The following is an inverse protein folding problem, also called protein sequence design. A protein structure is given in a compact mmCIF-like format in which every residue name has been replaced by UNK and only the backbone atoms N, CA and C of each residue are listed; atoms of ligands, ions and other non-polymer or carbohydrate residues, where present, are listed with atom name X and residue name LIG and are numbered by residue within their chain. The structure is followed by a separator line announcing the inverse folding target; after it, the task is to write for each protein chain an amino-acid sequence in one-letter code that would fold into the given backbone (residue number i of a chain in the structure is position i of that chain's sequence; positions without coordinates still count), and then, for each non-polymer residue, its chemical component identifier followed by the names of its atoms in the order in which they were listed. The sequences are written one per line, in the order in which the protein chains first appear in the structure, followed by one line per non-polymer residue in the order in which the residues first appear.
data_IF_924666140865
#
_entry.id   IF_924666140865
#
_cell.length_a   1.000
_cell.length_b   1.000
_cell.length_c   1.000
_cell.angle_alpha   90.00
_cell.angle_beta   90.00
_cell.angle_gamma   90.00
#
_symmetry.space_group_name_H-M   'P 1'
#
loop_
_entity.id
_entity.type
_entity.pdbx_description
1 polymer ?
#
# COMPACT_ATOMS: atom_id res chain seq x y z
N UNK A 1 -16.80 10.81 -51.02
CA UNK A 1 -15.49 9.45 -51.35
C UNK A 1 -14.28 10.93 -50.77
N UNK A 2 -13.38 10.65 -49.69
CA UNK A 2 -12.07 10.91 -49.16
C UNK A 2 -11.75 12.54 -49.60
N UNK A 3 -11.76 12.68 -48.08
CA UNK A 3 -10.74 13.88 -47.45
C UNK A 3 -9.58 12.98 -46.36
N UNK A 4 -8.72 12.79 -46.60
CA UNK A 4 -7.63 12.71 -45.82
C UNK A 4 -6.91 13.90 -46.03
N UNK A 5 -6.39 14.27 -44.79
CA UNK A 5 -4.94 15.35 -45.28
C UNK A 5 -4.15 14.35 -43.91
N UNK A 6 -3.21 13.47 -44.14
CA UNK A 6 -2.34 13.05 -43.28
C UNK A 6 -1.02 14.01 -43.14
N UNK A 7 -0.46 14.34 -41.77
CA UNK A 7 1.11 14.36 -42.00
C UNK A 7 2.08 15.92 -41.76
N UNK A 8 2.09 16.78 -40.69
CA UNK A 8 3.71 16.69 -41.02
C UNK A 8 3.97 17.19 -39.40
N UNK A 9 5.26 16.83 -38.93
CA UNK A 9 5.74 16.96 -37.60
C UNK A 9 6.71 18.16 -38.01
N UNK A 10 7.52 19.02 -37.69
CA UNK A 10 8.71 20.08 -37.11
C UNK A 10 8.85 20.31 -35.80
N UNK A 11 10.02 19.89 -35.44
CA UNK A 11 10.55 20.45 -33.84
C UNK A 11 11.65 21.00 -34.54
N UNK A 12 12.03 22.27 -33.54
CA UNK A 12 13.40 22.94 -33.57
C UNK A 12 13.36 23.71 -32.56
N UNK A 13 14.14 23.19 -31.31
CA UNK A 13 14.24 23.77 -30.15
C UNK A 13 15.84 24.40 -30.39
N UNK A 14 16.15 25.69 -30.45
CA UNK A 14 17.30 26.37 -30.53
C UNK A 14 17.58 26.46 -28.52
N UNK A 15 18.50 25.90 -28.40
CA UNK A 15 19.36 25.95 -26.51
C UNK A 15 20.11 26.81 -26.70
N UNK A 16 20.04 27.99 -26.18
CA UNK A 16 21.79 28.46 -25.61
C UNK A 16 22.69 27.59 -25.74
N UNK A 17 23.91 28.02 -25.66
CA UNK A 17 24.55 27.53 -24.72
C UNK A 17 25.17 28.57 -23.59
N UNK A 18 25.05 27.92 -22.42
CA UNK A 18 25.74 28.45 -21.08
C UNK A 18 27.05 28.13 -20.71
N UNK A 19 28.24 28.56 -21.08
CA UNK A 19 29.26 28.41 -20.58
C UNK A 19 29.38 28.46 -18.86
N UNK A 20 30.03 27.25 -18.61
CA UNK A 20 30.79 27.42 -17.11
C UNK A 20 32.21 26.03 -16.66
N UNK A 21 32.89 27.01 -16.84
CA UNK A 21 34.32 26.24 -15.83
C UNK A 21 34.20 25.52 -14.74
N UNK A 22 34.89 24.95 -14.30
CA UNK A 22 35.52 25.41 -13.20
C UNK A 22 36.84 24.63 -13.15
N UNK A 23 38.19 25.85 -12.83
CA UNK A 23 39.03 25.09 -11.78
C UNK A 23 38.89 24.29 -10.84
N UNK A 24 39.32 23.41 -10.82
CA UNK A 24 40.78 23.13 -9.90
C UNK A 24 41.06 22.15 -8.84
N UNK A 25 41.85 21.79 -8.51
CA UNK A 25 42.17 21.06 -7.15
C UNK A 25 41.53 19.53 -6.70
N UNK A 26 42.87 18.71 -6.77
CA UNK A 26 42.52 17.33 -6.75
C UNK A 26 42.62 17.72 -4.74
N UNK A 27 41.89 16.65 -4.05
CA UNK A 27 42.79 15.85 -2.47
C UNK A 27 42.31 14.14 -3.00
N UNK A 28 43.44 13.63 -2.83
CA UNK A 28 43.21 12.76 -2.44
C UNK A 28 43.55 12.27 -0.63
N UNK A 29 42.89 11.14 -0.32
CA UNK A 29 43.46 9.84 0.70
C UNK A 29 42.49 10.40 2.16
N UNK A 30 41.93 9.64 2.51
CA UNK A 30 42.53 8.58 3.81
C UNK A 30 40.96 8.81 4.86
N UNK A 31 40.34 7.48 4.86
CA UNK A 31 39.67 6.35 5.68
C UNK A 31 38.56 7.50 6.55
N UNK A 32 37.57 6.88 6.80
CA UNK A 32 36.67 7.33 7.77
C UNK A 32 34.84 7.37 6.68
N UNK A 33 34.06 6.53 7.02
CA UNK A 33 32.45 6.20 7.24
C UNK A 33 32.02 6.18 6.00
N UNK A 34 31.64 5.22 5.92
CA UNK A 34 30.17 4.77 5.01
C UNK A 34 29.19 5.36 4.80
N UNK A 35 28.54 6.32 4.12
CA UNK A 35 27.28 7.10 4.14
C UNK A 35 26.00 6.51 3.85
N UNK A 36 26.25 5.28 3.63
CA UNK A 36 25.20 3.82 3.17
C UNK A 36 25.15 3.50 4.79
N UNK A 37 25.71 3.42 5.42
CA UNK A 37 25.42 2.63 6.79
C UNK A 37 24.05 3.77 7.18
N UNK A 38 23.11 3.30 6.68
CA UNK A 38 21.91 3.91 7.59
C UNK A 38 21.83 2.25 8.90
N UNK A 39 21.58 2.57 9.69
CA UNK A 39 20.70 1.65 10.52
C UNK A 39 19.61 0.99 10.27
N UNK A 40 19.56 -0.12 9.85
CA UNK A 40 18.56 -1.22 10.13
C UNK A 40 17.82 -1.22 11.27
N UNK A 41 16.46 -1.14 11.10
CA UNK A 41 15.88 -1.00 12.41
C UNK A 41 15.95 -2.23 13.36
N UNK A 42 16.60 -2.06 14.51
CA UNK A 42 16.72 -3.43 15.28
C UNK A 42 16.70 -4.43 15.43
N UNK A 43 17.57 -5.36 14.68
CA UNK A 43 17.65 -7.10 14.66
C UNK A 43 17.71 -7.00 16.28
N UNK A 44 16.50 -7.28 16.28
CA UNK A 44 16.31 -8.00 18.22
C UNK A 44 16.86 -9.57 17.80
N UNK A 45 18.26 -9.09 18.33
CA UNK A 45 19.07 -10.02 19.04
C UNK A 45 18.75 -10.61 20.01
N UNK A 46 18.72 -12.41 19.48
CA UNK A 46 17.88 -13.46 20.87
C UNK A 46 19.41 -12.71 22.10
N UNK A 47 19.05 -11.80 23.02
CA UNK A 47 20.01 -11.94 24.40
C UNK A 47 19.63 -13.61 25.22
N UNK A 48 20.71 -14.25 25.10
CA UNK A 48 21.04 -15.72 25.68
C UNK A 48 20.48 -15.42 27.27
N UNK A 49 20.61 -14.50 27.61
CA UNK A 49 20.65 -14.20 29.15
C UNK A 49 19.41 -13.29 29.76
N UNK A 50 18.72 -12.97 28.37
CA UNK A 50 17.09 -12.28 28.89
C UNK A 50 15.87 -13.32 29.51
N UNK A 51 15.62 -12.60 30.40
CA UNK A 51 15.09 -13.57 31.40
C UNK A 51 13.30 -13.42 30.44
N UNK A 52 12.78 -15.04 30.50
CA UNK A 52 11.50 -15.18 29.40
C UNK A 52 10.40 -13.84 29.63
N UNK A 53 9.75 -13.60 28.88
CA UNK A 53 8.82 -12.66 28.84
C UNK A 53 7.97 -12.95 29.80
N UNK A 54 7.36 -12.65 31.02
CA UNK A 54 6.32 -13.14 31.76
C UNK A 54 5.01 -13.34 30.77
N UNK A 55 4.72 -14.80 30.97
CA UNK A 55 3.54 -15.54 30.06
C UNK A 55 2.48 -14.06 29.96
N UNK A 56 2.06 -13.84 28.53
CA UNK A 56 1.07 -12.82 28.57
C UNK A 56 -0.50 -13.38 29.23
N UNK A 57 -0.61 -12.06 30.05
CA UNK A 57 -1.71 -12.53 30.95
C UNK A 57 -2.73 -13.18 29.84
N UNK A 58 -3.60 -13.49 29.84
CA UNK A 58 -4.53 -14.53 29.74
C UNK A 58 -5.37 -13.16 29.00
N UNK A 59 -5.99 -13.10 27.85
CA UNK A 59 -6.77 -12.17 26.91
C UNK A 59 -8.00 -12.69 27.33
N UNK A 60 -8.55 -12.13 28.05
CA UNK A 60 -9.96 -12.00 28.82
C UNK A 60 -10.85 -12.11 27.63
N UNK A 61 -11.59 -13.37 27.40
CA UNK A 61 -11.99 -13.46 26.43
C UNK A 61 -13.58 -13.26 26.74
N UNK A 62 -14.21 -12.31 26.51
CA UNK A 62 -15.68 -12.32 26.46
C UNK A 62 -16.17 -12.97 26.52
N UNK A 63 -17.56 -13.41 27.33
CA UNK A 63 -17.81 -14.95 27.39
C UNK A 63 -18.90 -14.66 25.90
N UNK A 64 -19.11 -15.67 25.20
CA UNK A 64 -20.18 -15.86 24.30
C UNK A 64 -21.01 -15.70 24.66
N UNK A 65 -22.61 -14.81 23.78
CA UNK A 65 -23.64 -15.02 24.53
C UNK A 65 -23.92 -16.28 24.87
N UNK A 66 -24.41 -16.68 26.03
CA UNK A 66 -25.22 -17.82 26.48
C UNK A 66 -26.37 -18.13 26.21
N UNK A 67 -26.55 -19.44 24.99
CA UNK A 67 -27.45 -19.67 24.45
C UNK A 67 -28.78 -19.35 25.72
N UNK A 68 -29.78 -18.17 25.50
CA UNK A 68 -31.22 -18.00 26.56
C UNK A 68 -31.58 -19.36 26.40
N UNK A 69 -31.52 -20.48 27.27
CA UNK A 69 -32.63 -21.53 27.50
C UNK A 69 -33.86 -20.92 27.82
N UNK A 70 -34.92 -21.70 26.99
CA UNK A 70 -36.53 -21.29 27.13
C UNK A 70 -36.76 -21.44 28.38
N UNK A 71 -37.19 -20.51 29.30
CA UNK A 71 -37.48 -20.83 30.51
C UNK A 71 -38.92 -20.71 30.29
N UNK A 72 -39.80 -21.99 30.76
CA UNK A 72 -41.05 -22.15 30.40
C UNK A 72 -41.86 -21.40 31.51
N UNK A 73 -41.12 -21.15 32.11
CA UNK A 73 -42.06 -19.90 33.68
C UNK A 73 -42.09 -18.28 33.41
N UNK A 74 -41.59 -17.97 32.26
CA UNK A 74 -41.13 -16.87 32.00
C UNK A 74 -42.61 -16.26 31.09
N UNK A 75 -43.57 -15.35 31.88
CA UNK A 75 -44.23 -14.62 31.34
C UNK A 75 -44.15 -14.19 29.55
N UNK A 76 -44.64 -14.28 28.23
CA UNK A 76 -44.59 -14.28 27.43
C UNK A 76 -44.68 -12.46 27.56
N UNK A 77 -43.83 -11.94 26.69
CA UNK A 77 -42.60 -10.66 26.53
C UNK A 77 -44.37 -9.70 25.86
N UNK A 78 -44.64 -8.87 26.74
CA UNK A 78 -46.01 -7.74 26.21
C UNK A 78 -45.25 -7.34 24.71
N UNK A 79 -46.25 -7.50 23.49
CA UNK A 79 -45.93 -6.94 22.34
C UNK A 79 -45.03 -5.68 22.10
N UNK A 80 -44.42 -5.19 20.96
CA UNK A 80 -44.02 -4.37 20.81
C UNK A 80 -45.30 -3.30 20.19
N UNK A 81 -45.76 -2.16 20.84
CA UNK A 81 -46.93 -1.17 20.00
C UNK A 81 -46.51 -0.81 19.17
N UNK A 82 -47.11 -0.91 17.64
CA UNK A 82 -46.63 -0.99 16.14
C UNK A 82 -46.98 0.87 15.81
N UNK A 83 -45.85 0.98 16.54
CA UNK A 83 -45.75 2.84 15.95
C UNK A 83 -44.26 2.88 15.99
N UNK A 84 -43.35 2.31 16.26
CA UNK A 84 -41.77 2.63 15.03
C UNK A 84 -41.87 2.68 14.25
N UNK A 85 -41.51 3.61 13.38
CA UNK A 85 -41.28 4.37 12.14
C UNK A 85 -41.02 3.41 11.10
N UNK A 86 -40.93 2.85 9.76
CA UNK A 86 -40.08 1.51 9.44
C UNK A 86 -38.59 2.43 9.08
N UNK A 87 -37.62 1.33 9.86
CA UNK A 87 -36.25 1.84 9.69
C UNK A 87 -35.58 2.03 8.36
N UNK A 88 -35.39 3.57 7.76
CA UNK A 88 -34.64 3.80 6.84
C UNK A 88 -33.90 3.21 6.39
N UNK A 89 -33.96 1.90 5.38
CA UNK A 89 -32.49 1.05 5.12
C UNK A 89 -31.18 1.92 4.82
N UNK A 90 -30.64 1.56 5.80
CA UNK A 90 -29.45 2.37 5.59
C UNK A 90 -28.49 1.90 4.57
N UNK A 91 -27.72 3.11 3.54
CA UNK A 91 -27.63 2.70 2.74
C UNK A 91 -26.17 1.44 2.33
N UNK A 92 -26.33 0.30 1.74
CA UNK A 92 -25.55 -0.75 2.22
C UNK A 92 -23.90 -0.27 2.31
N UNK A 93 -23.65 -0.19 3.51
CA UNK A 93 -22.13 0.17 4.20
C UNK A 93 -20.90 -0.37 2.87
N UNK A 94 -20.28 0.21 2.08
CA UNK A 94 -19.39 -0.04 1.16
C UNK A 94 -18.77 -1.51 1.89
N UNK A 95 -18.87 -2.19 1.65
CA UNK A 95 -17.56 -4.01 2.25
C UNK A 95 -16.32 -3.46 1.71
N UNK A 96 -15.97 -2.75 2.03
CA UNK A 96 -14.23 -2.23 1.88
C UNK A 96 -13.91 -3.76 1.98
N UNK A 97 -13.90 -4.20 0.36
CA UNK A 97 -12.43 -5.67 0.91
C UNK A 97 -11.54 -5.27 1.21
N UNK A 98 -10.98 -5.54 2.12
CA UNK A 98 -9.39 -5.37 3.00
C UNK A 98 -8.54 -6.26 1.83
N UNK A 99 -8.21 -5.25 0.94
CA UNK A 99 -6.81 -6.21 0.63
C UNK A 99 -5.66 -6.24 1.21
N UNK A 100 -5.06 -7.42 1.26
CA UNK A 100 -3.40 -7.64 1.95
C UNK A 100 -2.27 -7.13 0.86
N UNK A 101 -1.86 -5.73 1.05
CA UNK A 101 -1.04 -5.23 -0.18
C UNK A 101 0.18 -5.68 0.31
N UNK A 102 0.64 -6.05 2.05
CA UNK A 102 1.69 -6.79 2.49
C UNK A 102 2.10 -8.01 1.42
N UNK A 103 1.15 -8.55 1.73
CA UNK A 103 1.26 -10.22 1.23
C UNK A 103 0.96 -9.98 -0.25
N UNK A 104 -0.02 -9.10 -1.47
CA UNK A 104 0.92 -8.37 -2.66
C UNK A 104 2.42 -8.44 -3.07
N UNK A 105 2.56 -7.43 -2.02
CA UNK A 105 3.94 -6.60 -2.31
C UNK A 105 4.84 -7.82 -1.99
N UNK A 106 4.69 -8.75 -0.66
CA UNK A 106 5.66 -9.88 -0.64
C UNK A 106 5.89 -10.83 -2.05
N UNK A 107 4.73 -10.83 -2.97
CA UNK A 107 4.72 -11.74 -3.77
C UNK A 107 5.13 -10.95 -5.00
N UNK A 108 5.03 -9.64 -5.40
CA UNK A 108 5.52 -9.12 -6.70
C UNK A 108 6.96 -8.72 -6.06
N UNK A 109 7.52 -8.24 -5.11
CA UNK A 109 9.19 -7.29 -4.53
C UNK A 109 9.68 -8.41 -3.82
N UNK A 110 9.10 -9.05 -2.69
CA UNK A 110 9.73 -10.01 -1.74
C UNK A 110 9.60 -8.92 -1.05
N UNK A 111 8.54 -8.02 -0.75
CA UNK A 111 8.59 -7.00 0.21
C UNK A 111 9.36 -5.94 0.75
N UNK A 112 9.77 -5.26 -0.77
CA UNK A 112 10.96 -4.58 -0.58
C UNK A 112 9.98 -3.44 -1.49
N UNK A 113 9.46 -2.50 -0.70
CA UNK A 113 8.85 -1.19 -1.07
C UNK A 113 9.74 -0.52 -1.96
N UNK A 114 11.01 -0.38 -1.88
CA UNK A 114 11.87 1.04 -2.33
C UNK A 114 12.51 0.27 -3.53
N UNK A 115 12.02 -0.56 -3.74
CA UNK A 115 12.66 -1.63 -4.91
C UNK A 115 12.65 -0.89 -6.65
N UNK A 116 13.93 -1.24 -7.09
CA UNK A 116 13.94 -0.15 -8.48
C UNK A 116 15.21 -1.13 -8.98
N UNK A 117 15.20 -2.51 -9.97
CA UNK A 117 16.16 -2.84 -10.65
C UNK A 117 16.20 -2.41 -12.17
N UNK A 118 15.27 -1.25 -12.52
CA UNK A 118 15.71 -0.76 -14.22
C UNK A 118 14.60 -1.81 -14.87
N UNK A 119 14.03 -2.73 -14.53
CA UNK A 119 12.87 -3.89 -15.33
C UNK A 119 11.50 -2.99 -15.61
N UNK A 120 11.55 -1.70 -15.78
CA UNK A 120 10.27 -0.80 -15.79
C UNK A 120 9.22 -0.82 -14.77
N UNK A 121 9.40 -1.29 -13.86
CA UNK A 121 7.89 -1.66 -12.55
C UNK A 121 9.38 -1.12 -11.33
N UNK A 122 8.41 -0.43 -10.21
CA UNK A 122 8.68 0.47 -9.16
C UNK A 122 7.75 0.07 -7.89
N UNK A 123 8.67 0.30 -6.58
CA UNK A 123 8.27 -0.41 -5.77
C UNK A 123 7.48 -1.43 -5.07
N UNK A 124 6.99 -1.86 -4.27
CA UNK A 124 6.37 -2.78 -3.55
C UNK A 124 5.11 -3.93 -4.46
N UNK A 125 4.58 -2.89 -4.88
CA UNK A 125 3.43 -3.45 -5.77
C UNK A 125 3.85 -3.24 -7.35
N UNK A 126 5.28 -3.23 -7.51
CA UNK A 126 5.37 -3.22 -9.26
C UNK A 126 4.87 -2.58 -10.20
N UNK A 127 4.73 -0.64 -9.36
CA UNK A 127 4.01 -0.40 -10.44
C UNK A 127 4.72 0.25 -11.78
N UNK A 128 4.42 0.33 -12.69
CA UNK A 128 5.00 0.97 -14.29
C UNK A 128 4.40 2.53 -13.65
N UNK A 129 5.34 3.63 -14.58
CA UNK A 129 5.29 4.98 -14.18
C UNK A 129 4.06 5.64 -15.15
N UNK A 130 3.75 5.04 -15.85
CA UNK A 130 2.15 5.14 -16.45
C UNK A 130 1.24 4.67 -15.31
N UNK A 131 0.74 3.73 -14.44
CA UNK A 131 0.10 3.28 -14.26
C UNK A 131 0.15 3.71 -12.68
N UNK A 132 1.40 4.21 -12.37
CA UNK A 132 1.47 5.13 -11.14
C UNK A 132 0.79 6.59 -10.95
N UNK A 133 1.26 7.33 -12.30
CA UNK A 133 0.73 8.74 -12.70
C UNK A 133 -0.13 9.26 -12.70
N UNK A 134 -1.20 7.69 -13.58
CA UNK A 134 -2.53 7.74 -13.69
C UNK A 134 -3.33 7.83 -12.76
N UNK A 135 -2.80 7.31 -11.65
CA UNK A 135 -3.65 6.71 -10.46
C UNK A 135 -2.97 8.00 -9.04
N UNK A 136 -2.76 9.50 -9.25
CA UNK A 136 -2.40 10.04 -8.44
C UNK A 136 -0.87 10.07 -7.38
N UNK A 137 -0.32 9.16 -8.41
CA UNK A 137 0.92 8.93 -7.75
C UNK A 137 2.07 10.09 -8.09
N UNK A 138 2.70 10.76 -7.35
CA UNK A 138 3.72 11.24 -8.51
C UNK A 138 5.06 10.93 -7.97
N UNK A 139 6.07 11.59 -8.76
CA UNK A 139 7.61 10.85 -9.28
C UNK A 139 7.37 9.37 -9.37
N UNK A 140 8.23 8.48 -8.57
CA UNK A 140 8.89 6.66 -8.85
C UNK A 140 8.02 6.64 -7.38
N UNK A 141 7.19 5.13 -7.63
CA UNK A 141 7.08 4.49 -6.93
C UNK A 141 7.91 4.01 -6.07
N UNK A 142 9.12 3.79 -6.34
CA UNK A 142 10.45 3.60 -5.54
C UNK A 142 10.95 4.45 -4.58
N UNK A 143 10.51 5.81 -4.91
CA UNK A 143 10.80 7.03 -4.09
C UNK A 143 9.42 7.08 -2.94
N UNK A 144 8.38 6.57 -3.16
CA UNK A 144 7.29 6.31 -2.32
C UNK A 144 7.42 6.06 -1.08
N UNK A 145 6.72 6.54 0.21
CA UNK A 145 6.51 6.02 1.03
C UNK A 145 5.57 4.10 0.93
N UNK A 146 5.73 3.13 1.72
CA UNK A 146 4.69 2.33 1.53
C UNK A 146 3.36 2.52 1.14
N UNK A 147 2.88 3.26 2.20
CA UNK A 147 1.37 3.80 2.55
C UNK A 147 0.82 5.18 1.31
N UNK A 148 2.02 5.75 0.81
CA UNK A 148 1.50 6.52 -0.43
C UNK A 148 1.10 5.84 -1.86
N UNK A 149 2.67 4.08 -1.55
CA UNK A 149 1.81 3.22 -2.84
C UNK A 149 1.07 2.65 -2.66
N UNK A 150 0.03 1.91 -1.17
CA UNK A 150 -0.78 1.66 -1.20
C UNK A 150 -2.20 2.37 -1.50
N UNK A 151 -1.79 3.83 -0.97
CA UNK A 151 -2.80 4.93 -1.42
C UNK A 151 -3.17 4.93 -3.08
N UNK A 152 -2.27 4.89 -4.08
CA UNK A 152 -2.31 4.28 -5.60
C UNK A 152 -2.48 3.00 -5.67
N UNK A 153 -2.47 2.11 -4.78
CA UNK A 153 -2.96 0.80 -5.36
C UNK A 153 -4.24 0.87 -5.28
N UNK A 154 -4.93 1.66 -4.26
CA UNK A 154 -6.42 1.93 -3.64
C UNK A 154 -7.32 2.69 -5.11
N UNK A 155 -6.66 3.17 -5.36
CA UNK A 155 -7.12 4.26 -6.83
C UNK A 155 -7.21 2.88 -7.90
N UNK A 156 -6.08 2.17 -8.17
CA UNK A 156 -6.16 0.76 -9.12
C UNK A 156 -7.09 0.16 -9.20
N UNK A 157 -7.26 -0.57 -7.46
CA UNK A 157 -8.46 -1.29 -7.32
C UNK A 157 -9.41 -0.97 -7.50
N UNK A 158 -9.57 0.45 -7.08
CA UNK A 158 -11.29 0.86 -7.49
C UNK A 158 -11.28 0.90 -9.16
N UNK A 159 -10.37 0.87 -10.16
CA UNK A 159 -10.39 1.31 -11.15
C UNK A 159 -10.50 0.27 -12.36
N UNK A 160 -9.50 -1.20 -12.11
CA UNK A 160 -9.55 -1.98 -12.73
C UNK A 160 -9.85 -3.15 -11.45
N UNK A 161 -10.09 -3.48 -10.74
CA UNK A 161 -10.09 -4.29 -9.71
C UNK A 161 -8.93 -5.13 -9.49
N UNK A 162 -8.80 -6.34 -8.49
CA UNK A 162 -7.73 -6.98 -7.82
C UNK A 162 -7.22 -7.68 -8.83
N UNK A 163 -7.99 -7.84 -10.44
CA UNK A 163 -7.12 -8.12 -11.84
C UNK A 163 -5.58 -6.83 -12.27
N UNK A 164 -5.88 -5.82 -11.77
CA UNK A 164 -4.31 -5.70 -11.79
C UNK A 164 -3.02 -6.30 -11.23
N UNK A 165 -3.45 -7.21 -10.26
CA UNK A 165 -2.35 -8.31 -9.53
C UNK A 165 -2.74 -9.69 -10.25
N UNK A 166 -2.59 -10.06 -11.22
CA UNK A 166 -3.53 -11.21 -12.14
C UNK A 166 -2.88 -12.82 -10.47
N UNK A 167 -1.86 -12.64 -10.69
CA UNK A 167 -0.86 -13.32 -10.20
C UNK A 167 -0.66 -13.43 -8.69
N UNK A 168 -0.28 -12.37 -8.19
CA UNK A 168 -0.14 -12.10 -6.81
C UNK A 168 -1.32 -11.65 -5.85
N UNK A 169 -2.31 -11.16 -6.84
CA UNK A 169 -3.64 -10.73 -6.22
C UNK A 169 -4.70 -11.40 -4.84
N UNK A 170 -4.67 -12.66 -5.64
CA UNK A 170 -5.19 -13.92 -5.03
C UNK A 170 -4.11 -13.89 -3.49
N UNK A 171 -3.57 -13.44 -3.55
CA UNK A 171 -2.48 -13.62 -2.21
C UNK A 171 -3.37 -12.62 -0.93
N UNK A 172 -3.64 -11.66 -1.16
CA UNK A 172 -4.15 -10.71 -0.32
C UNK A 172 -5.61 -10.41 -0.51
#
# INVERSE_FOLDING_TARGET
MKNARTTLIAAAIAGTLVTTSPAGIANADDAGLDPNAAAGPDAVGFDPNLPPAPDAAPVDTPPAPEDAGFDPNLPPPLAPDFLSPPAEEAPPVPVAYSVNWDAIAQCESGGNWSINTGNGYYGGLQFTAGTWRANGGSGSAANASREEQIRVAENVLRSQGIRAWPVCGRRG
#
